data_IF_364201950927
#
_entry.id   IF_364201950927
#
_cell.length_a   1.000
_cell.length_b   1.000
_cell.length_c   1.000
_cell.angle_alpha   90.00
_cell.angle_beta   90.00
_cell.angle_gamma   90.00
#
_symmetry.space_group_name_H-M   'P 1'
#
loop_
_entity.id
_entity.type
_entity.pdbx_description
1 polymer ?
#
# COMPACT_ATOMS: atom_id res chain seq x y z
N UNK A 1 -6.51 21.37 1.65
CA UNK A 1 -6.01 21.23 0.95
C UNK A 1 -5.48 22.41 0.02
N UNK A 2 -4.02 23.01 0.47
CA UNK A 2 -3.38 24.79 0.05
C UNK A 2 -3.51 24.73 -1.22
N UNK A 3 -3.19 23.64 -2.16
CA UNK A 3 -2.85 24.02 -3.84
C UNK A 3 -3.50 23.57 -4.70
N UNK A 4 -4.65 23.45 -3.98
CA UNK A 4 -6.06 22.89 -5.11
C UNK A 4 -5.52 21.74 -6.00
N UNK A 5 -5.04 20.32 -5.72
CA UNK A 5 -4.81 19.66 -5.98
C UNK A 5 -5.99 18.73 -6.27
N UNK A 6 -6.50 17.98 -7.33
CA UNK A 6 -6.92 16.90 -7.48
C UNK A 6 -7.95 16.40 -6.55
N UNK A 7 -9.13 16.05 -5.98
CA UNK A 7 -9.55 15.44 -4.92
C UNK A 7 -10.61 14.20 -5.05
N UNK A 8 -10.05 13.13 -5.44
CA UNK A 8 -11.00 12.30 -5.26
C UNK A 8 -11.69 11.16 -3.99
N UNK A 9 -12.93 11.14 -3.99
CA UNK A 9 -13.49 10.66 -2.68
C UNK A 9 -13.80 9.04 -2.95
N UNK A 10 -13.05 8.89 -2.11
CA UNK A 10 -12.49 6.98 -2.11
C UNK A 10 -13.14 6.34 -1.24
N UNK A 11 -14.68 6.13 -1.66
CA UNK A 11 -15.39 4.61 -0.73
C UNK A 11 -15.00 3.51 -0.19
N UNK A 12 -14.74 3.69 1.03
CA UNK A 12 -14.03 2.14 1.60
C UNK A 12 -14.81 1.30 1.79
N UNK A 13 -16.44 1.72 2.22
CA UNK A 13 -17.29 0.92 2.47
C UNK A 13 -17.04 0.21 3.49
N UNK A 14 -16.33 0.69 4.76
CA UNK A 14 -16.17 0.19 5.94
C UNK A 14 -17.03 1.01 7.14
N UNK A 15 -17.58 0.36 8.04
CA UNK A 15 -18.46 1.30 8.98
C UNK A 15 -17.62 2.18 10.07
N UNK A 16 -16.18 1.91 10.10
CA UNK A 16 -15.33 2.63 11.13
C UNK A 16 -14.15 3.53 10.80
N UNK A 17 -13.23 4.38 11.36
CA UNK A 17 -12.25 4.89 11.21
C UNK A 17 -11.26 3.99 11.66
N UNK A 18 -11.32 2.98 11.40
CA UNK A 18 -10.18 2.06 11.32
C UNK A 18 -9.08 2.54 10.25
N UNK A 19 -7.93 1.56 10.93
CA UNK A 19 -5.98 1.42 9.97
C UNK A 19 -7.18 1.37 9.04
N UNK A 20 -7.64 -0.07 9.03
CA UNK A 20 -8.04 -0.64 7.50
C UNK A 20 -8.55 0.57 6.61
N UNK A 21 -9.18 1.62 6.91
CA UNK A 21 -9.47 2.75 5.86
C UNK A 21 -8.63 3.47 5.72
N UNK A 22 -7.48 3.81 6.23
CA UNK A 22 -6.13 4.28 5.69
C UNK A 22 -5.50 3.27 4.91
N UNK A 23 -5.18 2.02 4.86
CA UNK A 23 -5.09 1.04 4.38
C UNK A 23 -5.45 1.24 2.55
N UNK A 24 -6.92 1.35 2.72
CA UNK A 24 -7.61 1.22 1.63
C UNK A 24 -7.71 2.31 0.11
N UNK A 25 -7.37 3.96 1.16
CA UNK A 25 -7.21 4.77 0.75
C UNK A 25 -5.65 5.10 0.15
N UNK A 26 -4.69 4.15 0.70
CA UNK A 26 -3.25 3.90 0.30
C UNK A 26 -3.16 2.98 -0.51
N UNK A 27 -3.62 2.32 -0.74
CA UNK A 27 -3.99 1.62 -2.16
C UNK A 27 -4.12 2.20 -3.57
N UNK A 28 -5.26 2.94 -2.88
CA UNK A 28 -6.07 3.64 -4.10
C UNK A 28 -4.91 4.35 -4.83
N UNK A 29 -4.38 5.52 -3.78
CA UNK A 29 -3.10 6.38 -4.03
C UNK A 29 -2.40 5.33 -4.69
N UNK A 30 -1.72 4.41 -4.36
CA UNK A 30 -0.36 3.44 -4.81
C UNK A 30 -1.11 3.06 -6.31
N UNK A 31 -2.66 2.83 -6.72
CA UNK A 31 -3.06 2.63 -7.96
C UNK A 31 -3.02 3.71 -9.32
N UNK A 32 -3.22 5.33 -8.36
CA UNK A 32 -2.95 6.30 -9.26
C UNK A 32 -1.87 7.01 -9.36
N UNK A 33 -1.09 6.65 -8.46
CA UNK A 33 0.37 7.23 -8.26
C UNK A 33 1.34 6.73 -9.77
N UNK A 34 2.09 7.56 -10.11
CA UNK A 34 3.48 7.22 -11.20
C UNK A 34 4.40 7.01 -10.67
N UNK A 35 4.51 7.84 -9.67
CA UNK A 35 5.48 7.33 -8.52
C UNK A 35 5.65 7.40 -7.07
N UNK A 36 6.11 6.97 -6.31
CA UNK A 36 5.72 6.44 -5.18
C UNK A 36 7.01 6.91 -4.31
N UNK A 37 7.03 8.47 -3.06
CA UNK A 37 7.66 8.89 -2.05
C UNK A 37 7.34 8.16 -1.03
N UNK A 38 8.19 7.68 0.11
CA UNK A 38 8.08 7.26 1.41
C UNK A 38 8.84 8.10 2.10
N UNK A 39 8.48 8.61 3.51
CA UNK A 39 9.34 8.15 4.90
C UNK A 39 9.62 7.38 5.53
N UNK A 40 10.39 6.58 6.22
CA UNK A 40 9.90 5.69 6.59
C UNK A 40 11.40 5.45 7.81
N UNK A 41 10.77 5.44 9.20
CA UNK A 41 10.90 4.82 10.49
C UNK A 41 11.67 3.76 10.90
N UNK A 42 11.64 2.50 9.85
CA UNK A 42 12.16 1.09 9.73
C UNK A 42 11.52 0.53 10.60
N UNK A 43 10.01 1.26 11.21
CA UNK A 43 9.11 0.55 12.14
C UNK A 43 7.17 0.17 11.33
N UNK A 44 7.30 1.33 10.71
CA UNK A 44 6.17 1.15 9.88
C UNK A 44 5.75 0.28 9.19
N UNK A 45 5.45 -0.79 8.73
CA UNK A 45 5.23 -2.07 8.35
C UNK A 45 3.65 -1.95 7.01
N UNK A 46 3.44 -0.53 7.61
CA UNK A 46 2.03 0.21 6.52
C UNK A 46 2.96 0.75 5.34
N UNK A 47 4.41 1.75 5.64
CA UNK A 47 4.43 2.26 5.07
C UNK A 47 5.66 0.97 3.82
N UNK A 48 5.98 -0.36 5.00
CA UNK A 48 6.73 -0.97 3.77
C UNK A 48 5.90 -1.54 3.01
N UNK A 49 4.44 -2.02 3.39
CA UNK A 49 3.34 -2.24 2.38
C UNK A 49 3.40 -1.71 1.51
N UNK A 50 3.30 -0.07 1.18
CA UNK A 50 2.97 0.88 0.75
C UNK A 50 3.97 0.32 -0.44
N UNK A 51 5.10 0.40 -0.08
CA UNK A 51 5.84 0.22 -1.05
C UNK A 51 6.38 -0.80 -1.94
N UNK A 52 5.95 -2.21 -1.31
CA UNK A 52 5.84 -3.36 -1.69
C UNK A 52 4.70 -3.27 -3.05
N UNK A 53 3.64 -2.99 -2.74
CA UNK A 53 2.50 -2.69 -3.69
C UNK A 53 2.68 -1.78 -4.90
N UNK A 54 3.43 -0.67 -4.55
CA UNK A 54 3.57 0.07 -5.61
C UNK A 54 4.86 -0.55 -6.53
N UNK A 55 5.87 -1.35 -6.37
CA UNK A 55 6.97 -2.28 -7.16
C UNK A 55 6.16 -3.02 -7.96
N UNK A 56 5.50 -4.28 -6.71
CA UNK A 56 4.24 -5.10 -7.68
C UNK A 56 3.45 -4.83 -8.89
N UNK A 57 3.00 -3.44 -8.65
CA UNK A 57 2.44 -2.37 -9.96
C UNK A 57 3.44 -2.13 -11.07
N UNK A 58 4.65 -2.34 -10.93
CA UNK A 58 5.38 -1.81 -11.73
C UNK A 58 6.18 -0.10 -11.57
N UNK A 59 5.54 0.59 -10.88
CA UNK A 59 5.52 1.49 -9.91
C UNK A 59 7.02 1.33 -9.56
N UNK A 60 7.76 2.56 -10.08
CA UNK A 60 9.55 3.22 -9.07
C UNK A 60 9.00 3.95 -7.55
N UNK A 61 9.77 3.57 -6.84
CA UNK A 61 9.43 3.97 -5.24
C UNK A 61 10.68 4.67 -4.32
N UNK A 62 10.58 5.92 -4.13
CA UNK A 62 11.75 6.36 -3.35
C UNK A 62 11.09 6.24 -1.92
N UNK A 63 12.04 5.96 -0.84
CA UNK A 63 11.83 6.11 0.45
C UNK A 63 13.36 6.32 1.10
N UNK A 64 13.02 7.48 1.67
CA UNK A 64 13.81 7.91 2.70
C UNK A 64 13.68 7.17 4.46
N UNK A 65 15.22 6.95 4.35
CA UNK A 65 15.07 6.07 6.04
C UNK A 65 15.52 7.25 6.74
N UNK A 66 14.75 7.74 7.76
CA UNK A 66 14.80 8.39 8.80
C UNK A 66 16.03 7.97 9.39
N UNK A 67 16.58 7.05 10.04
CA UNK A 67 17.59 6.33 11.03
C UNK A 67 19.11 6.87 10.03
N UNK A 68 18.90 6.50 8.71
CA UNK A 68 20.48 6.22 8.44
C UNK A 68 20.24 7.56 7.58
N UNK A 69 19.25 8.61 7.41
CA UNK A 69 18.94 9.96 6.54
C UNK A 69 19.72 9.35 4.89
N UNK A 70 19.03 8.66 4.54
CA UNK A 70 19.73 8.50 3.16
C UNK A 70 18.28 7.80 2.56
N UNK A 71 18.55 7.96 1.32
CA UNK A 71 17.46 8.14 -0.03
C UNK A 71 17.42 6.61 -0.57
N UNK A 72 16.57 5.17 -1.28
CA UNK A 72 16.87 4.64 -1.47
C UNK A 72 15.69 4.28 -2.62
N UNK A 73 16.23 3.94 -3.88
CA UNK A 73 15.28 3.76 -5.12
C UNK A 73 14.93 2.36 -5.21
N UNK A 74 13.74 2.13 -5.39
CA UNK A 74 13.16 0.48 -5.77
C UNK A 74 12.52 0.86 -7.14
N UNK A 75 12.57 -0.25 -8.09
CA UNK A 75 11.93 -0.22 -9.44
C UNK A 75 11.88 -1.73 -9.73
N UNK A 76 12.06 -2.80 -8.73
CA UNK A 76 12.27 -3.71 -9.24
C UNK A 76 11.50 -4.58 -7.73
N UNK A 77 11.01 -5.74 -8.01
CA UNK A 77 10.90 -6.77 -6.26
C UNK A 77 11.97 -7.28 -5.94
N UNK A 78 13.03 -7.69 -7.08
CA UNK A 78 14.33 -8.35 -6.32
C UNK A 78 15.08 -7.30 -5.79
N UNK A 79 15.37 -6.26 -6.10
CA UNK A 79 16.38 -5.44 -5.37
C UNK A 79 15.28 -5.24 -3.72
N UNK A 80 14.16 -5.03 -4.02
CA UNK A 80 13.42 -4.42 -2.33
C UNK A 80 13.38 -5.07 -1.87
N UNK A 81 13.33 -6.87 -2.00
CA UNK A 81 13.17 -8.03 -1.45
C UNK A 81 14.95 -8.22 -0.99
N UNK A 82 15.79 -7.72 -1.61
CA UNK A 82 16.94 -7.98 -1.20
C UNK A 82 17.74 -6.70 -0.16
N UNK A 83 17.01 -5.81 -0.30
CA UNK A 83 17.14 -4.75 1.29
C UNK A 83 16.13 -5.07 2.43
N UNK A 84 15.08 -5.34 1.74
CA UNK A 84 14.27 -5.84 3.19
C UNK A 84 14.34 -7.27 3.84
N UNK A 85 15.40 -7.68 3.39
CA UNK A 85 16.30 -8.64 4.20
C UNK A 85 17.23 -8.28 5.36
N UNK A 86 17.26 -7.19 5.64
CA UNK A 86 17.72 -6.60 7.17
C UNK A 86 16.87 -6.14 7.83
N UNK A 87 15.54 -6.33 7.69
CA UNK A 87 13.72 -5.81 8.73
C UNK A 87 13.26 -7.16 8.67
N UNK A 88 13.48 -8.52 8.79
CA UNK A 88 12.78 -9.18 8.71
C UNK A 88 11.28 -9.10 9.51
N UNK A 89 11.08 -8.97 11.06
CA UNK A 89 10.06 -8.65 11.55
C UNK A 89 8.73 -8.23 10.39
N UNK A 90 9.45 -6.38 10.54
CA UNK A 90 8.73 -5.48 9.78
C UNK A 90 7.83 -5.97 8.03
N UNK A 91 9.12 -6.51 7.64
CA UNK A 91 8.85 -7.61 5.99
C UNK A 91 8.17 -7.99 6.60
N UNK A 92 7.86 -9.19 7.01
CA UNK A 92 6.75 -9.84 7.62
C UNK A 92 5.39 -9.75 7.99
N UNK A 93 5.29 -8.69 8.79
CA UNK A 93 4.00 -7.74 8.86
C UNK A 93 3.42 -7.29 7.81
N UNK A 94 4.49 -6.58 7.20
CA UNK A 94 3.93 -5.94 5.71
C UNK A 94 3.45 -6.93 4.90
N UNK A 95 3.77 -8.03 4.49
CA UNK A 95 3.08 -9.22 3.75
C UNK A 95 2.34 -9.90 4.46
N UNK A 96 1.71 -9.88 5.29
CA UNK A 96 0.93 -10.23 5.89
C UNK A 96 -0.10 -9.02 6.08
N UNK A 97 0.32 -8.07 6.22
CA UNK A 97 -1.17 -7.37 6.10
C UNK A 97 -1.58 -7.27 4.41
N UNK A 98 -0.57 -7.52 3.16
CA UNK A 98 -1.09 -7.53 1.65
C UNK A 98 -2.04 -8.68 1.67
N UNK A 99 -1.38 -10.14 2.56
CA UNK A 99 -2.33 -10.75 1.74
C UNK A 99 -3.43 -10.84 2.44
N UNK A 100 -3.98 -10.40 3.66
CA UNK A 100 -4.42 -9.59 3.99
C UNK A 100 -5.73 -9.01 3.54
N UNK A 101 -5.14 -7.93 3.25
CA UNK A 101 -6.07 -7.25 2.03
C UNK A 101 -6.57 -8.01 0.53
N UNK A 102 -5.58 -8.20 0.28
CA UNK A 102 -6.11 -9.07 -1.39
C UNK A 102 -7.00 -10.29 -1.08
N UNK A 103 -6.68 -10.66 -0.14
CA UNK A 103 -8.38 -11.62 0.11
C UNK A 103 -9.66 -10.93 0.29
N UNK A 104 -9.79 -9.88 1.49
CA UNK A 104 -10.96 -8.57 1.68
C UNK A 104 -11.54 -8.22 -0.05
N UNK A 105 -10.33 -7.47 -0.92
CA UNK A 105 -10.89 -7.45 -2.22
C UNK A 105 -11.21 -8.53 -2.97
N UNK A 106 -10.53 -9.48 -3.19
CA UNK A 106 -10.73 -10.36 -3.66
C UNK A 106 -12.80 -11.34 -3.24
N UNK A 107 -12.92 -10.90 -2.35
CA UNK A 107 -13.98 -11.13 -1.69
C UNK A 107 -15.08 -10.12 -1.83
N UNK A 108 -14.76 -9.33 -1.81
CA UNK A 108 -15.64 -7.93 -2.13
C UNK A 108 -15.70 -7.86 -4.08
N UNK A 109 -15.08 -8.57 -4.62
CA UNK A 109 -15.30 -8.43 -6.14
C UNK A 109 -15.73 -9.56 -6.39
N UNK A 110 -16.41 -10.41 -5.75
CA UNK A 110 -17.03 -11.95 -5.86
C UNK A 110 -18.32 -11.38 -5.37
N UNK A 111 -18.67 -10.38 -4.40
CA UNK A 111 -20.10 -9.74 -3.71
C UNK A 111 -20.42 -8.76 -4.77
N UNK A 112 -19.55 -8.46 -5.82
CA UNK A 112 -19.99 -7.46 -6.83
C UNK A 112 -20.39 -7.94 -7.79
N UNK A 113 -19.55 -9.24 -8.20
CA UNK A 113 -20.18 -9.93 -9.26
C UNK A 113 -20.86 -10.69 -9.26
N UNK A 114 -22.21 -10.86 -8.03
CA UNK A 114 -23.25 -11.74 -8.37
C UNK A 114 -24.27 -10.73 -8.03
N UNK A 115 -24.69 -9.71 -9.01
CA UNK A 115 -25.71 -9.16 -8.87
C UNK A 115 -27.19 -9.93 -9.13
N UNK A 116 -27.89 -9.81 -8.74
CA UNK A 116 -29.06 -10.43 -7.86
C UNK A 116 -29.77 -11.00 -8.93
N UNK A 117 -29.79 -12.37 -8.02
CA UNK A 117 -30.07 -13.94 -8.40
C UNK A 117 -31.87 -13.87 -7.60
N UNK A 118 -32.44 -12.82 -7.18
CA UNK A 118 -33.57 -12.53 -6.50
C UNK A 118 -34.54 -11.29 -6.92
N UNK A 119 -34.86 -11.54 -8.03
CA UNK A 119 -35.94 -10.23 -8.37
C UNK A 119 -37.21 -11.43 -9.06
#
# INVERSE_FOLDING_TARGET
NLGNWQVEKVYSGLKSRSSAVHAFKDRKMCQIAEVGLMIWDCQSAGTLSNVIDLIDQGKNCFIWVAPDSDLYQFDSSISLVKWMKAYPEVRDEAFKRLSTYRKREAKRLNENAQPELFR
#
